data_IF_811019042903
#
_entry.id   IF_811019042903
#
_cell.length_a   1.000
_cell.length_b   1.000
_cell.length_c   1.000
_cell.angle_alpha   90.00
_cell.angle_beta   90.00
_cell.angle_gamma   90.00
#
_symmetry.space_group_name_H-M   'P 1'
#
loop_
_entity.id
_entity.type
_entity.pdbx_description
1 polymer ?
#
# COMPACT_ATOMS: atom_id res chain seq x y z
N UNK A 1 -4.13 4.81 -24.55
CA UNK A 1 -3.27 4.56 -23.19
C UNK A 1 -4.24 3.93 -22.33
N UNK A 2 -3.87 2.72 -22.07
CA UNK A 2 -5.18 1.90 -20.97
C UNK A 2 -4.97 2.41 -19.77
N UNK A 3 -5.96 3.01 -19.00
CA UNK A 3 -6.09 3.35 -17.48
C UNK A 3 -6.81 2.19 -17.02
N UNK A 4 -5.69 2.13 -15.43
CA UNK A 4 -6.58 0.94 -14.85
C UNK A 4 -6.41 1.71 -13.81
N UNK A 5 -6.89 1.33 -12.93
CA UNK A 5 -7.22 2.04 -11.29
C UNK A 5 -6.95 0.64 -9.97
N UNK A 6 -6.48 1.07 -8.85
CA UNK A 6 -5.67 0.37 -7.65
C UNK A 6 -6.08 1.14 -6.73
N UNK A 7 -7.09 0.41 -5.67
CA UNK A 7 -6.96 0.70 -4.49
C UNK A 7 -8.31 0.63 -3.62
N UNK A 8 -8.73 0.80 -2.34
CA UNK A 8 -10.16 0.45 -1.56
C UNK A 8 -11.29 0.36 -2.59
N UNK A 9 -11.54 1.65 -3.23
CA UNK A 9 -12.78 1.73 -3.42
C UNK A 9 -12.86 1.03 -4.78
N UNK A 10 -12.39 0.92 -5.41
CA UNK A 10 -12.29 -0.57 -7.01
C UNK A 10 -12.12 -2.22 -6.46
N UNK A 11 -11.43 -2.23 -5.50
CA UNK A 11 -11.26 -3.32 -4.93
C UNK A 11 -12.36 -3.21 -4.05
N UNK A 12 -13.46 -2.66 -3.32
CA UNK A 12 -14.81 -3.25 -2.97
C UNK A 12 -16.05 -2.89 -3.82
N UNK A 13 -15.60 -2.18 -4.91
CA UNK A 13 -16.95 -2.05 -5.71
C UNK A 13 -16.70 -1.83 -7.40
N UNK A 14 -15.42 -2.96 -8.03
CA UNK A 14 -15.21 -3.37 -9.09
C UNK A 14 -16.10 -3.13 -10.24
N UNK A 15 -16.87 -3.95 -10.18
CA UNK A 15 -18.09 -4.45 -11.05
C UNK A 15 -18.87 -2.84 -11.37
N UNK A 16 -19.19 -2.23 -10.16
CA UNK A 16 -19.90 -0.60 -10.00
C UNK A 16 -19.06 0.23 -10.73
N UNK A 17 -17.86 0.26 -10.11
CA UNK A 17 -17.21 1.19 -10.66
C UNK A 17 -16.97 1.71 -12.22
N UNK A 18 -16.29 0.08 -12.76
CA UNK A 18 -16.12 -0.04 -14.42
C UNK A 18 -17.74 0.01 -14.92
N UNK A 19 -18.43 -0.35 -14.95
CA UNK A 19 -19.94 0.11 -15.11
C UNK A 19 -20.22 1.53 -15.63
N UNK A 20 -20.14 2.44 -14.44
CA UNK A 20 -20.60 3.66 -14.11
C UNK A 20 -19.18 4.48 -14.84
N UNK A 21 -18.19 4.12 -15.04
CA UNK A 21 -16.93 4.58 -15.49
C UNK A 21 -16.50 4.02 -16.66
N UNK A 22 -16.84 4.23 -17.86
CA UNK A 22 -16.50 4.16 -19.24
C UNK A 22 -14.98 3.94 -19.50
N UNK A 23 -14.07 5.30 -18.95
CA UNK A 23 -12.86 5.22 -19.50
C UNK A 23 -11.70 4.61 -18.81
N UNK A 24 -12.28 3.58 -17.57
CA UNK A 24 -11.27 2.34 -16.79
C UNK A 24 -11.43 1.59 -17.73
N UNK A 25 -10.49 0.79 -18.43
CA UNK A 25 -9.52 0.01 -18.90
C UNK A 25 -9.77 -1.32 -17.82
N UNK A 26 -9.31 -1.27 -16.84
CA UNK A 26 -9.56 -2.29 -15.56
C UNK A 26 -9.03 -1.85 -14.37
N UNK A 27 -9.39 -2.61 -13.35
CA UNK A 27 -9.07 -2.39 -11.55
C UNK A 27 -8.18 -3.23 -11.53
N UNK A 28 -7.42 -3.27 -10.69
CA UNK A 28 -6.73 -4.21 -9.66
C UNK A 28 -7.78 -4.77 -8.74
N UNK A 29 -7.83 -5.93 -8.33
CA UNK A 29 -8.22 -6.07 -6.75
C UNK A 29 -6.99 -6.38 -5.81
N UNK A 30 -7.25 -6.79 -4.42
CA UNK A 30 -6.66 -7.06 -2.88
C UNK A 30 -5.36 -6.19 -3.46
N UNK A 31 -4.01 -6.46 -3.10
CA UNK A 31 -3.17 -5.65 -3.17
C UNK A 31 -2.85 -5.16 -4.64
N UNK A 32 -3.11 -5.86 -5.61
CA UNK A 32 -2.57 -5.53 -6.88
C UNK A 32 -1.21 -5.55 -6.91
N UNK A 33 -0.09 -6.31 -6.17
CA UNK A 33 1.18 -6.29 -6.12
C UNK A 33 1.55 -7.45 -7.86
N UNK A 34 1.23 -8.76 -7.11
CA UNK A 34 1.62 -9.51 -8.36
C UNK A 34 0.65 -9.17 -9.81
N UNK A 35 -0.32 -8.65 -9.68
CA UNK A 35 -1.02 -8.32 -10.83
C UNK A 35 -0.48 -7.75 -11.24
N UNK A 36 -0.05 -6.52 -10.74
CA UNK A 36 0.59 -5.02 -11.69
C UNK A 36 2.18 -5.88 -12.34
N UNK A 37 2.77 -6.29 -11.72
CA UNK A 37 3.90 -6.99 -11.90
C UNK A 37 3.68 -8.28 -13.20
N UNK A 38 2.92 -8.87 -13.16
CA UNK A 38 2.65 -9.48 -14.34
C UNK A 38 1.75 -9.06 -15.10
N UNK A 39 1.47 -7.70 -14.89
CA UNK A 39 0.84 -6.74 -16.03
C UNK A 39 2.12 -6.11 -16.64
N UNK A 40 3.07 -5.67 -16.01
CA UNK A 40 4.03 -4.54 -16.90
C UNK A 40 5.05 -5.99 -17.50
N UNK A 41 5.34 -6.59 -16.73
CA UNK A 41 6.22 -8.00 -17.54
C UNK A 41 5.56 -8.70 -19.04
N UNK A 42 3.75 -8.39 -19.35
CA UNK A 42 4.06 -8.18 -20.82
C UNK A 42 4.36 -7.45 -21.85
N UNK A 43 5.08 -8.20 -23.08
CA UNK A 43 5.52 -7.27 -24.07
C UNK A 43 4.17 -6.68 -24.63
N UNK A 44 3.39 -6.58 -24.41
CA UNK A 44 2.25 -5.70 -25.14
C UNK A 44 1.26 -6.36 -24.35
N UNK A 45 0.10 -5.32 -24.01
CA UNK A 45 -1.45 -4.71 -22.92
C UNK A 45 -2.05 -5.14 -24.13
N UNK A 46 -2.29 -6.49 -24.39
CA UNK A 46 -3.18 -6.83 -25.61
C UNK A 46 -4.55 -7.62 -24.69
N UNK A 47 -6.07 -7.41 -25.43
CA UNK A 47 -6.76 -8.36 -24.51
C UNK A 47 -6.73 -9.54 -24.20
N UNK A 48 -6.08 -10.75 -24.93
CA UNK A 48 -5.92 -11.89 -25.48
C UNK A 48 -4.45 -12.29 -24.05
N UNK A 49 -3.59 -11.19 -23.51
CA UNK A 49 -2.83 -12.04 -22.08
C UNK A 49 -3.69 -11.37 -21.07
N UNK A 50 -4.33 -10.28 -21.20
CA UNK A 50 -5.24 -9.86 -19.80
C UNK A 50 -6.15 -10.76 -19.11
N UNK A 51 -6.33 -12.21 -19.99
CA UNK A 51 -7.45 -13.06 -19.67
C UNK A 51 -5.88 -14.05 -18.43
N UNK A 52 -5.05 -13.90 -18.77
CA UNK A 52 -4.17 -14.75 -17.90
C UNK A 52 -3.58 -14.27 -16.77
N UNK A 53 -3.80 -12.41 -16.28
CA UNK A 53 -3.66 -11.84 -15.30
C UNK A 53 -4.28 -12.08 -14.14
N UNK A 54 -4.16 -12.92 -13.11
CA UNK A 54 -4.45 -13.07 -12.06
C UNK A 54 -5.17 -11.42 -11.33
N UNK A 55 -5.95 -10.96 -10.47
CA UNK A 55 -6.03 -10.34 -9.82
C UNK A 55 -6.66 -8.89 -10.02
N UNK A 56 -6.76 -9.09 -12.13
CA UNK A 56 -7.57 -8.00 -12.44
C UNK A 56 -9.01 -7.97 -13.04
N UNK A 57 -9.76 -7.00 -12.74
CA UNK A 57 -10.75 -7.22 -14.15
C UNK A 57 -10.74 -6.02 -14.91
N UNK A 58 -10.74 -6.49 -15.76
CA UNK A 58 -11.01 -5.66 -17.24
C UNK A 58 -12.21 -5.70 -18.25
N UNK A 59 -12.16 -4.65 -19.45
CA UNK A 59 -12.95 -4.44 -20.64
C UNK A 59 -12.80 -5.34 -21.30
N UNK A 60 -13.28 -6.25 -22.14
CA UNK A 60 -13.20 -6.69 -23.23
C UNK A 60 -14.53 -6.48 -23.83
N UNK A 61 -14.63 -5.31 -25.16
CA UNK A 61 -15.69 -4.42 -25.59
C UNK A 61 -16.60 -4.23 -24.75
N UNK A 62 -17.76 -4.68 -25.30
CA UNK A 62 -18.90 -4.59 -23.97
C UNK A 62 -18.80 -5.26 -22.74
N UNK A 63 -18.14 -6.35 -22.28
CA UNK A 63 -18.53 -7.16 -21.06
C UNK A 63 -16.81 -6.48 -20.34
N UNK A 64 -17.51 -6.82 -18.97
CA UNK A 64 -16.58 -6.62 -17.62
C UNK A 64 -16.09 -7.92 -17.57
N UNK A 65 -14.68 -8.40 -17.74
CA UNK A 65 -14.23 -9.84 -17.56
C UNK A 65 -13.47 -9.37 -15.94
N UNK A 66 -13.96 -10.27 -14.70
CA UNK A 66 -13.56 -10.59 -13.47
C UNK A 66 -11.98 -12.03 -13.72
N UNK A 67 -10.83 -11.84 -13.70
CA UNK A 67 -9.91 -12.99 -13.39
C UNK A 67 -9.89 -13.38 -12.03
N UNK A 68 -9.43 -14.59 -12.18
CA UNK A 68 -9.42 -15.41 -10.59
C UNK A 68 -8.36 -14.12 -9.65
N UNK A 69 -8.56 -14.01 -8.28
CA UNK A 69 -8.14 -13.42 -7.34
C UNK A 69 -6.37 -13.34 -7.64
N UNK A 70 -5.69 -12.69 -7.46
CA UNK A 70 -4.33 -12.86 -6.99
C UNK A 70 -3.78 -12.96 -5.51
N UNK A 71 -2.66 -13.69 -5.36
CA UNK A 71 -2.70 -13.41 -3.68
C UNK A 71 -1.98 -12.20 -3.73
N UNK A 72 -2.00 -11.96 -2.17
CA UNK A 72 -1.51 -10.93 -1.37
C UNK A 72 0.00 -11.07 -1.46
N UNK A 73 0.72 -10.15 -1.35
CA UNK A 73 2.83 -10.36 -1.13
C UNK A 73 2.76 -11.24 0.84
N UNK A 74 3.38 -12.40 0.74
CA UNK A 74 3.15 -13.19 1.74
C UNK A 74 4.18 -12.89 2.84
N UNK A 75 4.45 -13.36 4.29
CA UNK A 75 5.09 -12.25 5.37
C UNK A 75 6.31 -12.77 4.84
N UNK A 76 6.79 -13.64 4.16
CA UNK A 76 8.23 -13.67 4.06
C UNK A 76 8.66 -13.00 3.00
N UNK A 77 8.20 -12.51 1.89
CA UNK A 77 8.16 -11.92 0.73
C UNK A 77 8.46 -10.31 1.15
N UNK A 78 7.65 -9.89 2.17
CA UNK A 78 7.53 -8.30 2.35
C UNK A 78 8.60 -7.69 2.09
N UNK A 79 10.30 -7.71 2.20
CA UNK A 79 11.44 -7.33 2.48
C UNK A 79 11.85 -7.09 1.06
N UNK A 80 11.22 -7.99 -0.34
CA UNK A 80 11.48 -8.38 -1.35
C UNK A 80 10.71 -7.55 -2.48
N UNK A 81 9.33 -7.82 -1.86
CA UNK A 81 8.32 -7.78 -3.38
C UNK A 81 7.52 -6.27 -2.69
N UNK A 82 7.77 -5.80 -1.91
CA UNK A 82 7.10 -4.74 -1.44
C UNK A 82 8.85 -4.14 -0.76
N UNK A 83 9.37 -3.69 -1.78
CA UNK A 83 10.67 -3.16 -1.20
C UNK A 83 10.72 -1.75 -0.88
N UNK A 84 9.54 -1.28 -0.16
CA UNK A 84 9.86 0.03 -0.04
C UNK A 84 9.00 1.11 -0.81
N UNK A 85 9.50 2.44 -0.76
CA UNK A 85 9.00 3.46 -1.13
C UNK A 85 9.95 4.31 -2.74
N UNK A 86 9.64 4.65 -3.15
CA UNK A 86 10.20 5.30 -4.09
C UNK A 86 10.71 6.78 -4.05
N UNK A 87 11.26 6.99 -2.80
CA UNK A 87 11.69 9.07 -2.26
C UNK A 87 12.19 9.19 -3.16
N UNK A 88 13.09 8.87 -4.01
CA UNK A 88 13.83 9.66 -4.89
C UNK A 88 12.88 9.66 -6.14
N UNK A 89 11.90 9.30 -6.34
CA UNK A 89 10.82 10.07 -7.53
C UNK A 89 9.89 10.85 -6.85
N UNK A 90 10.13 11.67 -6.08
CA UNK A 90 8.84 12.43 -5.59
C UNK A 90 9.94 13.78 -5.46
N UNK A 91 9.07 14.89 -5.10
CA UNK A 91 9.77 16.12 -5.49
C UNK A 91 10.20 16.97 -4.26
N UNK A 92 11.23 15.77 -3.69
CA UNK A 92 11.67 16.33 -2.35
C UNK A 92 12.51 17.58 -2.00
N UNK A 93 13.31 17.73 -3.36
CA UNK A 93 14.09 18.78 -2.84
C UNK A 93 13.32 20.13 -3.39
N UNK A 94 11.98 20.06 -4.63
CA UNK A 94 11.10 21.45 -4.16
C UNK A 94 10.30 21.41 -3.20
N UNK A 95 10.09 20.32 -2.67
CA UNK A 95 8.88 20.78 -1.58
C UNK A 95 9.22 19.30 -0.61
N UNK A 96 10.43 20.27 0.30
CA UNK A 96 10.96 19.14 1.39
C UNK A 96 9.73 18.92 2.53
N UNK A 97 8.72 20.10 2.76
CA UNK A 97 8.17 19.74 4.11
C UNK A 97 7.03 19.11 4.16
N UNK A 98 6.25 18.73 2.57
CA UNK A 98 4.44 18.35 2.59
C UNK A 98 4.64 17.16 1.84
N UNK A 99 6.03 16.51 1.12
CA UNK A 99 5.86 15.21 0.65
C UNK A 99 4.47 14.38 0.96
N UNK A 100 3.97 14.41 2.14
CA UNK A 100 3.10 13.23 2.38
C UNK A 100 2.21 13.51 3.93
N UNK A 101 1.98 15.33 4.22
CA UNK A 101 1.50 15.60 5.18
C UNK A 101 0.09 15.73 4.68
N UNK A 102 -0.79 15.09 5.47
CA UNK A 102 -2.24 16.07 5.53
C UNK A 102 -2.97 16.66 6.28
N UNK A 103 -3.44 17.86 5.55
CA UNK A 103 -3.44 18.74 6.85
C UNK A 103 -4.70 18.24 7.83
N UNK A 104 -5.76 17.32 7.78
CA UNK A 104 -6.75 16.78 8.22
C UNK A 104 -5.91 16.06 10.15
N UNK A 105 -4.57 16.10 9.88
CA UNK A 105 -3.59 14.41 10.55
C UNK A 105 -3.10 15.88 11.44
N UNK A 106 -2.86 16.44 10.79
CA UNK A 106 -1.59 17.11 11.71
C UNK A 106 -1.96 18.72 12.21
N UNK A 107 -1.47 18.87 13.39
CA UNK A 107 -2.19 19.76 14.18
C UNK A 107 -1.19 21.31 14.26
N UNK A 108 0.13 21.50 13.17
CA UNK A 108 0.83 22.34 12.99
C UNK A 108 0.20 22.91 11.41
N UNK A 109 -0.75 23.52 11.56
CA UNK A 109 -0.62 24.53 10.50
C UNK A 109 -0.01 25.65 9.80
N UNK A 110 0.97 26.20 10.96
CA UNK A 110 1.68 27.14 10.96
C UNK A 110 2.73 27.02 10.14
N UNK A 111 3.47 27.44 8.77
CA UNK A 111 4.45 27.14 7.82
C UNK A 111 5.92 27.36 8.39
N UNK A 112 5.57 28.45 9.34
CA UNK A 112 6.89 28.65 10.17
C UNK A 112 7.90 27.38 11.09
N UNK A 113 6.88 26.98 11.46
CA UNK A 113 7.19 25.40 12.07
C UNK A 113 7.07 24.89 12.22
N UNK A 114 6.76 24.40 10.68
CA UNK A 114 7.26 22.79 9.55
C UNK A 114 8.33 22.44 9.65
N UNK A 115 8.55 21.29 9.67
CA UNK A 115 10.08 20.25 9.65
C UNK A 115 9.52 19.82 8.26
N UNK A 116 10.59 19.07 7.70
CA UNK A 116 10.68 18.30 6.80
C UNK A 116 9.84 16.94 7.60
N UNK A 117 9.01 15.99 6.87
CA UNK A 117 7.87 15.38 7.29
C UNK A 117 7.71 14.43 6.02
N UNK A 118 7.89 12.31 6.74
CA UNK A 118 7.46 11.76 5.71
C UNK A 118 6.09 10.95 6.62
N UNK A 119 5.38 9.76 6.60
CA UNK A 119 4.70 8.86 6.91
C UNK A 119 5.39 7.65 6.56
N UNK A 120 5.25 6.90 6.92
CA UNK A 120 5.66 5.42 6.67
C UNK A 120 5.18 4.47 7.38
N UNK A 121 4.58 3.30 7.31
CA UNK A 121 4.05 1.95 7.59
C UNK A 121 5.30 0.95 8.01
N UNK A 122 5.23 0.26 9.09
CA UNK A 122 6.04 -0.79 9.07
C UNK A 122 5.20 -1.99 9.10
N UNK A 123 4.40 -2.25 8.91
CA UNK A 123 2.93 -3.36 9.22
C UNK A 123 1.89 -2.63 8.05
N UNK A 124 1.22 -3.98 7.11
CA UNK A 124 0.47 -3.96 6.44
C UNK A 124 -0.40 -5.12 6.68
N UNK A 125 -2.04 -4.55 6.65
CA UNK A 125 -3.13 -5.41 7.63
C UNK A 125 -3.77 -4.86 8.76
N UNK A 126 -4.54 -6.26 9.15
CA UNK A 126 -4.87 -6.03 10.76
C UNK A 126 -5.85 -7.43 10.96
N UNK A 127 -5.73 -7.60 12.32
CA UNK A 127 -5.91 -9.21 12.74
C UNK A 127 -7.58 -9.03 13.07
N UNK A 128 -7.99 -7.82 13.59
CA UNK A 128 -9.23 -7.65 13.70
C UNK A 128 -10.52 -7.34 12.36
N UNK A 129 -11.22 -7.72 12.37
CA UNK A 129 -12.88 -8.02 11.53
C UNK A 129 -13.65 -7.06 11.93
N UNK A 130 -13.36 -5.72 12.04
CA UNK A 130 -14.64 -4.69 12.31
C UNK A 130 -15.84 -4.08 11.34
N UNK A 131 -16.82 -4.95 11.49
CA UNK A 131 -17.66 -4.36 10.04
C UNK A 131 -17.62 -3.18 9.12
N UNK A 132 -17.26 -2.13 10.01
CA UNK A 132 -16.96 -0.69 9.56
C UNK A 132 -15.85 -0.34 9.18
N UNK A 133 -14.64 -1.59 9.00
CA UNK A 133 -13.54 -1.43 8.15
C UNK A 133 -13.12 -1.82 7.06
N UNK A 134 -12.16 -0.89 6.26
CA UNK A 134 -12.31 -1.65 4.80
C UNK A 134 -10.95 -2.33 4.64
N UNK A 135 -9.98 -2.51 5.29
CA UNK A 135 -8.35 -2.72 5.84
C UNK A 135 -8.02 -3.81 5.06
N UNK A 136 -9.55 -5.35 5.64
CA UNK A 136 -9.36 -6.74 5.45
C UNK A 136 -9.96 -6.53 4.01
N UNK A 137 -10.54 -5.79 2.70
CA UNK A 137 -11.25 -6.57 2.34
C UNK A 137 -10.83 -7.21 1.47
N UNK A 138 -10.24 -8.55 1.40
CA UNK A 138 -9.57 -9.16 0.30
C UNK A 138 -10.82 -10.22 0.14
N UNK A 139 -10.89 -10.36 -1.20
CA UNK A 139 -11.52 -11.42 -2.19
C UNK A 139 -10.71 -12.59 -2.52
N UNK A 140 -11.37 -13.83 -2.02
CA UNK A 140 -11.21 -15.36 -2.51
C UNK A 140 -11.52 -15.66 -3.51
N UNK A 141 -12.88 -15.21 -4.13
CA UNK A 141 -13.55 -15.33 -5.21
C UNK A 141 -13.89 -14.05 -6.20
N UNK A 142 -14.58 -14.29 -7.23
CA UNK A 142 -15.27 -13.11 -8.11
C UNK A 142 -17.10 -13.26 -7.46
N UNK A 143 -16.90 -14.64 -7.02
CA UNK A 143 -18.38 -14.62 -6.45
C UNK A 143 -18.62 -14.44 -4.98
N UNK A 144 -17.65 -14.03 -4.30
CA UNK A 144 -17.73 -13.68 -2.63
C UNK A 144 -18.43 -12.35 -2.79
N UNK A 145 -19.14 -11.98 -1.68
CA UNK A 145 -19.64 -10.76 -1.28
C UNK A 145 -18.52 -9.94 -0.75
N UNK A 146 -18.73 -8.76 -0.99
CA UNK A 146 -17.89 -7.73 -0.59
C UNK A 146 -18.32 -7.92 1.27
N UNK A 147 -17.05 -8.45 1.56
CA UNK A 147 -17.14 -8.71 3.15
C UNK A 147 -15.40 -8.84 3.61
N UNK A 148 -15.21 -8.89 5.14
CA UNK A 148 -13.89 -8.87 5.52
C UNK A 148 -14.09 -10.40 5.51
N UNK A 149 -12.52 -10.83 4.58
CA UNK A 149 -12.29 -11.69 4.64
C UNK A 149 -11.28 -12.41 5.79
N UNK A 150 -12.40 -12.78 6.84
CA UNK A 150 -11.80 -13.49 8.11
C UNK A 150 -10.84 -14.10 7.97
N UNK A 151 -10.66 -15.18 6.97
CA UNK A 151 -9.46 -15.84 7.09
C UNK A 151 -8.24 -15.76 6.79
N UNK A 152 -8.29 -14.12 6.19
CA UNK A 152 -6.81 -13.26 5.80
C UNK A 152 -6.72 -12.28 6.97
N UNK A 153 -7.07 -12.50 7.68
CA UNK A 153 -6.95 -11.01 8.69
C UNK A 153 -5.76 -11.30 9.55
N UNK A 154 -4.75 -10.89 8.73
CA UNK A 154 -3.40 -10.98 9.19
C UNK A 154 -2.25 -9.89 8.89
N UNK A 155 -1.91 -9.68 10.22
CA UNK A 155 -0.47 -8.67 10.01
C UNK A 155 0.27 -9.42 9.56
N UNK A 156 1.05 -8.35 8.60
CA UNK A 156 2.82 -8.41 7.83
C UNK A 156 3.37 -7.30 8.38
N UNK A 157 4.81 -7.32 8.31
CA UNK A 157 5.49 -6.60 8.83
C UNK A 157 6.63 -6.69 8.08
N UNK A 158 7.44 -5.79 7.48
CA UNK A 158 8.34 -5.59 7.39
C UNK A 158 9.41 -6.01 7.81
N UNK A 159 10.72 -6.84 7.51
CA UNK A 159 11.75 -6.67 8.83
C UNK A 159 12.46 -5.09 9.57
N UNK A 160 12.72 -5.47 10.98
CA UNK A 160 13.16 -4.28 11.48
C UNK A 160 14.06 -3.72 10.69
N UNK A 161 15.16 -4.18 10.34
CA UNK A 161 16.53 -3.93 9.59
C UNK A 161 16.10 -3.52 8.13
N UNK A 162 14.81 -3.59 7.45
CA UNK A 162 14.54 -3.00 6.45
C UNK A 162 13.89 -1.36 6.89
N UNK A 163 12.87 -1.46 7.77
CA UNK A 163 12.60 -0.28 8.44
C UNK A 163 13.54 0.42 8.69
N UNK A 164 14.91 0.14 9.29
CA UNK A 164 16.11 1.05 10.06
C UNK A 164 16.13 1.82 8.53
N UNK A 165 16.33 0.94 7.48
CA UNK A 165 17.07 1.05 6.00
C UNK A 165 16.17 2.22 5.68
N UNK A 166 14.97 2.29 5.48
CA UNK A 166 14.33 3.54 5.22
C UNK A 166 13.96 4.74 6.01
N UNK A 167 14.19 4.42 7.40
CA UNK A 167 14.43 5.92 7.94
C UNK A 167 15.52 6.12 7.53
N UNK A 168 16.76 5.49 7.20
CA UNK A 168 18.01 5.77 7.01
C UNK A 168 17.92 6.79 5.85
N UNK A 169 17.11 6.33 4.61
CA UNK A 169 16.61 6.97 3.36
C UNK A 169 16.52 8.47 3.94
N UNK A 170 14.85 8.45 4.30
CA UNK A 170 14.16 10.14 4.74
C UNK A 170 15.30 10.68 5.33
N UNK A 171 15.97 10.36 6.47
CA UNK A 171 17.28 11.02 6.89
C UNK A 171 17.79 11.89 6.07
N UNK A 172 18.23 11.04 5.29
CA UNK A 172 19.06 11.23 4.09
C UNK A 172 18.51 12.69 2.77
N UNK A 173 17.41 12.17 3.26
CA UNK A 173 16.79 12.91 2.14
C UNK A 173 16.22 14.45 2.56
N UNK A 174 16.47 14.30 4.47
CA UNK A 174 16.43 16.01 5.23
C UNK A 174 15.65 15.70 5.55
N UNK A 175 14.68 14.35 6.32
CA UNK A 175 13.50 14.28 6.86
C UNK A 175 13.71 14.83 8.05
N UNK A 176 12.83 15.21 8.77
CA UNK A 176 13.35 15.67 10.66
C UNK A 176 11.81 14.90 11.76
N UNK A 177 11.09 14.85 10.69
CA UNK A 177 9.52 14.09 11.31
C UNK A 177 9.07 13.15 10.54
N UNK A 178 9.29 11.73 11.40
CA UNK A 178 8.76 10.33 10.67
C UNK A 178 7.30 9.97 11.49
N UNK A 179 6.57 10.13 11.12
CA UNK A 179 5.20 9.13 11.78
C UNK A 179 5.15 7.98 10.94
N UNK A 180 4.66 7.00 12.21
CA UNK A 180 4.69 5.58 11.47
C UNK A 180 2.76 6.04 11.63
N UNK A 181 2.75 5.32 10.42
CA UNK A 181 0.96 4.78 10.20
C UNK A 181 0.21 4.11 10.22
N UNK A 182 0.78 3.05 10.87
CA UNK A 182 0.26 1.80 10.86
C UNK A 182 -0.93 1.29 11.79
N UNK A 183 -2.05 0.31 11.26
CA UNK A 183 -3.20 0.43 11.50
C UNK A 183 -3.42 0.16 13.34
N UNK A 184 -2.41 -0.99 13.72
CA UNK A 184 -2.09 -1.43 14.85
C UNK A 184 -0.29 -1.60 15.57
N UNK A 185 0.26 -0.73 15.50
CA UNK A 185 1.73 -0.62 15.30
C UNK A 185 1.89 -1.16 16.58
N UNK A 186 1.59 -1.14 17.59
CA UNK A 186 1.59 -1.44 18.96
C UNK A 186 0.84 -2.83 19.96
N UNK A 187 0.46 -3.44 18.59
CA UNK A 187 -0.38 -5.00 18.76
C UNK A 187 0.90 -6.01 19.12
N UNK A 188 1.63 -5.86 17.81
CA UNK A 188 2.72 -6.68 18.07
C UNK A 188 3.94 -6.47 18.83
N UNK A 189 3.79 -6.76 20.65
CA UNK A 189 5.27 -6.41 20.85
C UNK A 189 6.51 -6.97 20.68
N UNK A 190 6.49 -8.24 20.51
CA UNK A 190 7.52 -8.98 19.52
C UNK A 190 8.20 -8.28 18.30
N UNK A 191 7.39 -7.42 17.80
CA UNK A 191 7.88 -6.39 16.79
C UNK A 191 8.40 -5.29 17.29
N UNK A 192 7.33 -4.40 17.71
CA UNK A 192 7.62 -3.10 18.06
C UNK A 192 8.70 -2.70 18.73
N UNK A 193 9.16 -3.83 19.89
CA UNK A 193 9.68 -3.24 20.92
C UNK A 193 11.18 -3.13 20.23
N UNK A 194 11.85 -4.37 19.70
CA UNK A 194 12.80 -4.30 19.20
C UNK A 194 13.32 -3.44 18.37
N UNK A 195 11.93 -2.72 17.34
CA UNK A 195 12.71 -1.23 16.18
C UNK A 195 12.51 -0.37 17.18
N UNK A 196 11.63 0.04 18.22
CA UNK A 196 11.63 1.24 19.13
C UNK A 196 13.47 0.86 20.00
N UNK A 197 13.84 0.02 20.18
CA UNK A 197 15.24 0.42 20.82
C UNK A 197 15.73 0.84 19.73
N UNK A 198 16.20 -0.18 18.67
CA UNK A 198 17.03 0.33 17.64
C UNK A 198 16.42 1.84 17.00
N UNK A 199 15.85 2.06 17.19
CA UNK A 199 15.43 3.69 16.97
C UNK A 199 15.83 4.64 17.73
N UNK A 200 15.88 4.37 18.89
CA UNK A 200 16.57 4.64 20.35
C UNK A 200 17.54 4.45 20.19
N UNK A 201 18.36 3.99 19.78
CA UNK A 201 20.36 4.00 19.71
C UNK A 201 20.41 4.87 18.85
N UNK A 202 19.72 5.04 17.82
CA UNK A 202 20.07 6.22 16.53
C UNK A 202 19.89 7.38 16.94
N UNK A 203 18.56 7.78 17.69
CA UNK A 203 18.75 9.33 17.98
C UNK A 203 19.53 9.78 19.04
N UNK A 204 20.45 8.55 19.77
CA UNK A 204 21.39 8.91 20.54
C UNK A 204 22.63 9.50 20.32
N UNK A 205 22.91 9.13 18.77
CA UNK A 205 24.31 9.39 18.00
C UNK A 205 24.02 10.60 17.20
N UNK A 206 22.80 11.09 17.05
CA UNK A 206 22.39 12.37 16.35
C UNK A 206 21.88 13.69 17.28
N UNK A 207 23.28 14.32 18.01
CA UNK A 207 23.21 15.75 18.23
C UNK A 207 22.75 16.83 17.00
#
# INVERSE_FOLDING_TARGET
>A
IPIAFIGSHVQALPKQTMKNEKSIDMVFQNEGVYSLWNLLNLEEIIIKELYQINGIAFRDKDKIIFNKPEKVVPQERMDVDLPGYAWDLLPYKEKPFDLYRSPMWHAEYKSDKRTPYAALQTSLGCQFTCDFCMINLIKKSDNDEIGIATKHNKMRFWSTDFIIKEFDKLIKYGVKTIRIIDEMFLLNRKYYLPLCKLLSERNKNDD
#
